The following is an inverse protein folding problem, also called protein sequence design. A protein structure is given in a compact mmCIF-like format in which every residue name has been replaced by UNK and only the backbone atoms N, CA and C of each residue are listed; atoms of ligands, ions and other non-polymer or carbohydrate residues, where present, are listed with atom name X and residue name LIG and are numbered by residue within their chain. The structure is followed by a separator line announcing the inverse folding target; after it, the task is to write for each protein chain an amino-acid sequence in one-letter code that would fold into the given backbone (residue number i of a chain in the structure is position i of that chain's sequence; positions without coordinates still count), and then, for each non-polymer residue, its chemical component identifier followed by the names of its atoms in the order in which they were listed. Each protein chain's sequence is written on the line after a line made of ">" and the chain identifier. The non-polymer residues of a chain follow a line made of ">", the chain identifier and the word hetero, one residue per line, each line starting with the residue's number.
data_IF_210718703636
#
_entry.id   IF_210718703636
#
_cell.length_a   1.000
_cell.length_b   1.000
_cell.length_c   1.000
_cell.angle_alpha   90.00
_cell.angle_beta   90.00
_cell.angle_gamma   90.00
#
_symmetry.space_group_name_H-M   'P 1'
#
loop_
_entity.id
_entity.type
_entity.pdbx_description
1 polymer ?
#
# COMPACT_ATOMS: atom_id res chain seq x y z
N UNK A 1 -27.58 -16.42 23.23
CA UNK A 1 -26.02 -15.92 23.47
C UNK A 1 -25.62 -16.74 22.04
N UNK A 2 -25.61 -15.49 21.22
CA UNK A 2 -25.54 -15.12 19.96
C UNK A 2 -23.48 -15.45 19.57
N UNK A 3 -23.13 -16.29 19.31
CA UNK A 3 -21.37 -16.44 19.15
C UNK A 3 -21.30 -15.14 17.85
N UNK A 4 -20.51 -14.50 18.27
CA UNK A 4 -20.39 -13.28 17.63
C UNK A 4 -19.36 -13.73 16.66
N UNK A 5 -19.15 -14.29 15.60
CA UNK A 5 -17.87 -14.62 14.76
C UNK A 5 -16.55 -13.84 14.28
N UNK A 6 -15.61 -13.63 14.90
CA UNK A 6 -14.30 -12.61 14.80
C UNK A 6 -13.87 -12.84 13.13
N UNK A 7 -14.31 -12.85 12.52
CA UNK A 7 -14.75 -12.71 10.86
C UNK A 7 -14.75 -11.10 10.42
N UNK A 8 -15.98 -10.89 10.72
CA UNK A 8 -16.03 -9.38 10.20
C UNK A 8 -15.64 -8.00 10.76
N UNK A 9 -15.05 -8.32 11.73
CA UNK A 9 -13.58 -7.28 11.76
C UNK A 9 -12.78 -7.09 11.01
N UNK A 10 -12.30 -7.96 11.03
CA UNK A 10 -10.86 -8.33 10.15
C UNK A 10 -10.96 -8.27 8.48
N UNK A 11 -12.45 -8.09 7.77
CA UNK A 11 -13.14 -7.93 6.65
C UNK A 11 -12.99 -6.34 6.35
N UNK A 12 -12.77 -5.50 7.26
CA UNK A 12 -12.95 -4.08 6.81
C UNK A 12 -12.03 -3.43 7.25
N UNK A 13 -10.41 -3.86 7.60
CA UNK A 13 -9.27 -3.11 8.00
C UNK A 13 -9.02 -2.56 6.45
N UNK A 14 -9.10 -3.37 5.28
CA UNK A 14 -8.31 -2.85 4.31
C UNK A 14 -9.32 -1.50 3.55
N UNK A 15 -10.32 -2.02 3.52
CA UNK A 15 -11.28 -0.72 3.30
C UNK A 15 -11.11 0.67 4.11
N UNK A 16 -11.02 1.00 4.82
CA UNK A 16 -10.67 1.63 6.74
C UNK A 16 -9.36 2.01 5.72
N UNK A 17 -8.09 1.35 5.64
CA UNK A 17 -6.99 2.13 5.07
C UNK A 17 -7.23 2.91 3.55
N UNK A 18 -7.78 2.26 2.69
CA UNK A 18 -7.99 2.15 1.44
C UNK A 18 -8.60 4.15 1.53
N UNK A 19 -9.51 4.04 2.29
CA UNK A 19 -10.64 5.21 3.11
C UNK A 19 -9.60 6.49 2.99
N UNK A 20 -8.43 6.37 3.85
CA UNK A 20 -7.57 6.95 4.62
C UNK A 20 -6.91 7.31 3.19
N UNK A 21 -6.20 6.70 2.74
CA UNK A 21 -5.63 7.26 1.60
C UNK A 21 -6.07 7.85 0.36
N UNK A 22 -7.07 7.71 0.39
CA UNK A 22 -8.34 8.74 -0.64
C UNK A 22 -8.49 10.32 0.19
N UNK A 23 -8.70 10.06 1.62
CA UNK A 23 -8.82 11.54 2.73
C UNK A 23 -7.72 12.31 2.47
N UNK A 24 -6.80 11.11 2.70
CA UNK A 24 -5.53 12.43 2.84
C UNK A 24 -4.98 13.00 1.38
N UNK A 25 -4.64 11.79 0.29
CA UNK A 25 -4.68 12.60 -1.05
C UNK A 25 -5.22 13.80 -1.20
N UNK A 26 -6.61 13.71 -1.44
CA UNK A 26 -7.61 14.54 -1.40
C UNK A 26 -6.96 15.81 -0.52
N UNK A 27 -6.85 15.82 0.95
CA UNK A 27 -6.74 17.15 2.15
C UNK A 27 -5.43 17.94 1.45
N UNK A 28 -4.67 16.99 1.43
CA UNK A 28 -3.51 17.55 0.78
C UNK A 28 -3.23 17.40 -0.81
N UNK A 29 -4.30 17.65 -1.76
CA UNK A 29 -3.91 17.83 -3.32
C UNK A 29 -3.01 19.09 -3.70
N UNK A 30 -2.91 20.38 -2.38
CA UNK A 30 -2.03 21.14 -3.24
C UNK A 30 -0.32 20.69 -2.71
N UNK A 31 -0.48 19.98 -1.75
CA UNK A 31 0.60 19.86 -0.58
C UNK A 31 1.04 18.27 -0.79
N UNK A 32 1.24 18.08 -2.05
CA UNK A 32 1.86 16.74 -2.90
C UNK A 32 3.16 16.56 -1.28
N UNK A 33 3.23 14.91 -0.60
CA UNK A 33 4.10 14.47 -0.15
C UNK A 33 4.05 12.97 -0.63
N UNK A 34 4.86 12.69 0.53
CA UNK A 34 4.72 11.16 0.06
C UNK A 34 4.21 9.70 1.00
N UNK A 35 3.53 8.87 0.09
CA UNK A 35 2.90 8.12 1.01
C UNK A 35 3.78 6.89 1.47
N UNK A 36 3.49 6.61 2.54
CA UNK A 36 4.68 5.36 2.75
C UNK A 36 3.51 3.85 3.18
N UNK A 37 3.69 3.19 2.16
CA UNK A 37 2.72 2.35 2.61
C UNK A 37 3.29 0.91 2.72
N UNK A 38 3.25 0.15 3.78
CA UNK A 38 3.47 -1.04 4.87
C UNK A 38 2.77 -2.19 4.24
N UNK A 39 2.51 -2.68 3.29
CA UNK A 39 1.55 -3.81 2.79
C UNK A 39 2.71 -4.47 1.62
N UNK A 40 2.57 -6.01 1.79
CA UNK A 40 2.88 -7.03 0.67
C UNK A 40 1.98 -7.40 -0.05
N UNK A 41 0.63 -6.99 0.67
CA UNK A 41 -0.87 -7.20 -0.45
C UNK A 41 -0.92 -6.28 -0.90
N UNK A 42 -1.63 -6.87 -2.54
CA UNK A 42 -2.11 -6.09 -4.02
C UNK A 42 -3.53 -6.45 -4.01
N UNK A 43 -3.99 -7.52 -3.73
CA UNK A 43 -5.26 -8.10 -4.31
C UNK A 43 -6.19 -6.91 -3.86
N UNK A 44 -7.59 -6.91 -4.59
CA UNK A 44 -8.89 -6.47 -4.68
C UNK A 44 -9.20 -6.97 -3.48
N UNK A 45 -9.61 -5.83 -2.21
CA UNK A 45 -10.77 -6.67 -1.22
C UNK A 45 -12.05 -6.75 -1.50
N UNK A 46 -12.56 -7.50 -0.89
CA UNK A 46 -14.07 -7.84 -1.14
C UNK A 46 -14.96 -7.00 -1.67
N UNK A 47 -14.57 -5.52 -1.33
CA UNK A 47 -15.24 -4.51 -1.67
C UNK A 47 -14.96 -3.25 -2.11
N UNK A 48 -12.98 -3.32 -2.30
CA UNK A 48 -12.45 -2.20 -3.14
C UNK A 48 -12.24 -3.04 -4.19
N UNK A 49 -11.11 -1.44 -5.44
CA UNK A 49 -10.59 -1.97 -6.12
C UNK A 49 -9.05 -2.41 -5.75
N UNK A 50 -9.00 -2.30 -4.55
CA UNK A 50 -7.59 -2.74 -3.96
C UNK A 50 -6.68 -1.55 -3.48
N UNK A 51 -5.66 -1.74 -2.88
CA UNK A 51 -4.27 -0.76 -2.29
C UNK A 51 -3.69 -0.59 -3.93
N UNK A 52 -3.25 -1.53 -4.92
CA UNK A 52 -3.12 -1.06 -6.11
C UNK A 52 -3.87 0.07 -6.98
N UNK A 53 -4.59 0.52 -6.64
CA UNK A 53 -5.88 1.28 -7.69
C UNK A 53 -5.34 2.36 -6.70
N UNK A 54 -5.22 2.39 -5.56
CA UNK A 54 -5.59 3.66 -4.56
C UNK A 54 -3.97 4.39 -5.18
N UNK A 55 -3.23 3.43 -4.98
CA UNK A 55 -1.67 3.90 -5.21
C UNK A 55 -1.37 4.73 -6.77
N UNK A 56 -2.75 4.11 -7.71
CA UNK A 56 -2.27 4.36 -8.88
C UNK A 56 -3.09 6.39 -9.24
N UNK A 57 -3.95 6.20 -8.42
CA UNK A 57 -4.48 7.45 -8.40
C UNK A 57 -3.89 8.34 -7.67
N UNK A 58 -2.88 8.20 -6.35
CA UNK A 58 -2.33 8.97 -5.70
C UNK A 58 -1.10 9.65 -6.81
N UNK A 59 -0.64 8.69 -7.34
CA UNK A 59 0.45 8.60 -8.09
C UNK A 59 -0.08 9.94 -9.44
N UNK A 60 -0.89 9.65 -10.19
CA UNK A 60 -1.65 10.26 -11.04
C UNK A 60 -1.95 11.84 -10.52
N UNK A 61 -2.11 11.73 -9.26
CA UNK A 61 -2.51 13.03 -8.72
C UNK A 61 -0.76 13.94 -8.22
N UNK A 62 -0.20 13.86 -8.13
CA UNK A 62 1.24 14.07 -8.24
C UNK A 62 2.43 13.91 -7.21
N UNK A 63 1.55 12.38 -6.22
CA UNK A 63 1.90 12.25 -4.75
C UNK A 63 3.35 11.42 -5.12
N UNK A 64 4.10 11.02 -4.52
CA UNK A 64 5.39 10.11 -4.14
C UNK A 64 4.53 9.04 -3.54
N UNK A 65 5.12 7.42 -4.18
CA UNK A 65 4.18 6.46 -3.31
C UNK A 65 5.66 5.55 -2.96
N UNK A 66 6.07 5.06 -1.61
CA UNK A 66 7.02 4.18 -1.22
C UNK A 66 6.30 2.99 -0.53
N UNK A 67 6.39 1.73 -1.31
CA UNK A 67 5.77 0.43 -0.70
C UNK A 67 6.59 0.07 -0.42
N UNK A 68 6.60 -0.22 1.09
CA UNK A 68 7.69 -1.16 2.06
C UNK A 68 6.69 -2.43 2.28
N UNK A 69 7.01 -3.46 2.21
CA UNK A 69 6.96 -4.76 2.35
C UNK A 69 8.35 -5.96 2.19
N UNK A 70 7.70 -7.22 2.89
CA UNK A 70 9.20 -8.10 2.86
C UNK A 70 8.95 -8.65 1.33
N UNK A 71 10.02 -9.28 0.95
CA UNK A 71 9.88 -9.93 -0.53
C UNK A 71 9.47 -11.23 -1.25
N UNK A 72 9.47 -11.60 0.51
CA UNK A 72 8.24 -12.62 0.18
C UNK A 72 7.08 -12.81 0.44
N UNK A 73 6.95 -11.50 0.76
CA UNK A 73 5.13 -11.70 0.45
C UNK A 73 4.72 -10.44 -0.52
N UNK A 74 5.54 -9.93 -1.49
CA UNK A 74 5.07 -8.74 -2.32
C UNK A 74 4.64 -9.29 -3.85
N UNK A 75 3.58 -9.15 -3.90
CA UNK A 75 2.53 -9.39 -4.87
C UNK A 75 3.42 -9.03 -5.94
N UNK A 76 3.01 -9.90 -7.40
CA UNK A 76 3.72 -9.84 -8.84
C UNK A 76 2.94 -8.05 -9.27
N UNK A 77 1.90 -7.93 -8.85
CA UNK A 77 1.56 -6.84 -9.26
C UNK A 77 2.01 -5.37 -9.50
N UNK A 78 2.80 -5.34 -8.04
CA UNK A 78 3.87 -4.50 -7.94
C UNK A 78 5.18 -4.34 -8.64
N UNK A 79 5.67 -5.73 -8.98
CA UNK A 79 7.06 -5.78 -9.16
C UNK A 79 6.67 -5.63 -11.34
N UNK A 80 5.97 -5.13 -11.89
CA UNK A 80 5.45 -5.11 -12.93
C UNK A 80 6.31 -4.10 -13.54
N UNK A 81 7.54 -3.94 -14.20
CA UNK A 81 8.46 -3.19 -15.03
C UNK A 81 7.95 -2.17 -16.00
N UNK A 82 6.76 -2.78 -16.37
CA UNK A 82 6.60 -1.34 -17.59
C UNK A 82 5.70 -1.10 -16.47
N UNK A 83 4.68 -1.00 -15.66
CA UNK A 83 3.72 -0.12 -14.62
C UNK A 83 4.63 0.88 -14.06
N UNK A 84 5.62 0.35 -13.03
CA UNK A 84 6.40 0.67 -12.49
C UNK A 84 7.52 2.17 -12.87
N UNK A 85 7.86 1.85 -14.45
CA UNK A 85 8.42 2.52 -15.14
C UNK A 85 7.00 3.96 -15.77
N UNK A 86 6.00 3.54 -15.45
CA UNK A 86 5.57 5.06 -16.06
C UNK A 86 5.59 5.90 -14.88
N UNK A 87 6.36 5.77 -13.54
CA UNK A 87 6.18 6.56 -12.56
C UNK A 87 7.42 7.42 -12.09
N UNK A 88 8.67 7.13 -12.50
CA UNK A 88 9.53 6.95 -12.32
C UNK A 88 10.30 6.91 -10.88
N UNK A 89 10.88 8.22 -10.36
CA UNK A 89 11.78 8.13 -8.86
C UNK A 89 9.94 8.29 -8.20
N UNK A 90 8.76 8.77 -8.51
CA UNK A 90 8.01 8.81 -7.96
C UNK A 90 7.21 7.70 -7.09
N UNK A 91 7.58 6.10 -7.76
CA UNK A 91 6.92 5.09 -7.10
C UNK A 91 8.16 4.50 -6.81
N UNK A 92 8.19 3.69 -5.72
CA UNK A 92 9.78 2.79 -5.25
C UNK A 92 9.07 1.81 -4.10
N UNK A 93 9.85 0.59 -4.27
CA UNK A 93 9.73 -0.54 -3.85
C UNK A 93 11.03 -0.41 -2.52
N UNK A 94 10.38 -0.60 -1.23
CA UNK A 94 11.69 -0.76 0.17
C UNK A 94 11.31 -1.89 0.45
N UNK A 95 12.37 -2.92 0.17
CA UNK A 95 12.23 -4.32 0.76
C UNK A 95 13.09 -4.35 2.19
N UNK A 96 11.75 -5.21 2.93
CA UNK A 96 12.65 -5.03 4.50
C UNK A 96 13.56 -5.81 4.92
N UNK A 97 13.88 -7.54 3.75
CA UNK A 97 14.55 -7.98 3.58
C UNK A 97 16.40 -7.39 3.91
N UNK A 98 16.17 -6.55 3.91
CA UNK A 98 17.42 -5.41 3.97
C UNK A 98 17.95 -4.82 5.04
N UNK A 99 16.75 -4.97 5.54
CA UNK A 99 17.00 -4.06 7.17
C UNK A 99 17.04 -5.60 8.61
N UNK A 100 16.78 -6.63 7.79
CA UNK A 100 16.96 -8.19 8.84
C UNK A 100 18.33 -8.10 9.41
N UNK A 101 19.81 -7.88 9.11
CA UNK A 101 20.68 -7.73 10.01
C UNK A 101 20.57 -6.61 10.49
N UNK A 102 19.98 -5.54 10.61
CA UNK A 102 20.15 -4.22 11.45
C UNK A 102 19.24 -5.04 12.84
N UNK A 103 18.28 -5.62 12.30
CA UNK A 103 17.18 -6.11 13.52
C UNK A 103 18.04 -7.29 14.23
N UNK A 104 18.85 -8.27 14.17
CA UNK A 104 19.30 -8.98 14.54
C UNK A 104 21.01 -8.90 15.39
N UNK A 105 21.05 -7.52 15.58
CA UNK A 105 22.40 -7.08 15.80
C UNK A 105 21.40 -6.47 17.38
N UNK A 106 21.08 -7.31 18.24
CA UNK A 106 20.86 -7.38 19.64
C UNK A 106 21.93 -7.49 20.74
#
# INVERSE_FOLDING_TARGET
>A
MVSMRRGYVEDLVDETLQTRIAEAVMEHFQEQGTIVLATGDAKPAQYSDGFFRYVERALRMGWNVELVAWRGSLSSSWTNTNWTATWNDRFRIIELDSFIFDLLQV
#
